data_IF_444290871516
#
_entry.id   IF_444290871516
#
_cell.length_a   1.000
_cell.length_b   1.000
_cell.length_c   1.000
_cell.angle_alpha   90.00
_cell.angle_beta   90.00
_cell.angle_gamma   90.00
#
_symmetry.space_group_name_H-M   'P 1'
#
loop_
_entity.id
_entity.type
_entity.pdbx_description
1 polymer ?
#
# COMPACT_ATOMS: atom_id res chain seq x y z
N UNK A 1 -4.22 -1.67 -10.59
CA UNK A 1 -2.76 -1.44 -10.43
C UNK A 1 -1.97 -2.83 -11.88
N UNK A 2 -1.19 -1.86 -12.75
CA UNK A 2 -0.80 -2.88 -14.00
C UNK A 2 0.37 -3.88 -13.49
N UNK A 3 0.38 -4.44 -12.03
CA UNK A 3 1.08 -5.20 -11.91
C UNK A 3 0.41 -6.43 -11.06
N UNK A 4 -1.37 -6.56 -11.36
CA UNK A 4 -2.18 -7.31 -10.91
C UNK A 4 -2.17 -7.44 -9.47
N UNK A 5 -2.35 -6.79 -8.48
CA UNK A 5 -2.73 -6.56 -7.24
C UNK A 5 -3.88 -7.19 -6.57
N UNK A 6 -3.22 -8.26 -5.65
CA UNK A 6 -4.01 -9.37 -4.96
C UNK A 6 -4.59 -9.28 -3.22
N UNK A 7 -5.73 -9.33 -3.33
CA UNK A 7 -6.81 -9.32 -2.04
C UNK A 7 -6.21 -10.22 -1.04
N UNK A 8 -5.48 -9.85 0.04
CA UNK A 8 -4.70 -10.11 1.50
C UNK A 8 -5.50 -11.21 1.78
N UNK A 9 -6.76 -11.24 1.88
CA UNK A 9 -7.60 -12.36 2.54
C UNK A 9 -7.94 -13.42 1.51
N UNK A 10 -8.27 -13.51 0.01
CA UNK A 10 -8.75 -14.32 -1.09
C UNK A 10 -7.65 -14.26 -1.96
N UNK A 11 -6.84 -13.59 -1.88
CA UNK A 11 -5.40 -13.91 -2.95
C UNK A 11 -5.96 -13.66 -4.56
N UNK A 12 -7.17 -13.20 -4.67
CA UNK A 12 -8.19 -13.10 -6.04
C UNK A 12 -7.30 -11.76 -6.42
N UNK A 13 -7.43 -11.70 -7.90
CA UNK A 13 -6.87 -10.83 -8.65
C UNK A 13 -7.71 -9.57 -8.45
N UNK A 14 -7.57 -8.16 -8.11
CA UNK A 14 -7.97 -7.11 -8.48
C UNK A 14 -8.15 -6.59 -10.04
N UNK A 15 -8.71 -7.42 -11.28
CA UNK A 15 -8.96 -7.01 -12.39
C UNK A 15 -10.09 -6.03 -13.00
N UNK A 16 -10.31 -5.66 -13.55
CA UNK A 16 -11.55 -4.47 -13.70
C UNK A 16 -12.74 -4.99 -13.81
N UNK A 17 -13.63 -6.05 -13.64
CA UNK A 17 -14.69 -6.56 -13.65
C UNK A 17 -15.32 -7.35 -11.99
N UNK A 18 -13.70 -7.73 -11.24
CA UNK A 18 -13.91 -7.62 -9.80
C UNK A 18 -14.14 -6.99 -9.50
N UNK A 19 -13.51 -5.88 -9.74
CA UNK A 19 -13.22 -4.45 -8.76
C UNK A 19 -14.99 -3.80 -8.27
N UNK A 20 -15.52 -3.94 -9.28
CA UNK A 20 -16.96 -3.19 -9.02
C UNK A 20 -17.60 -4.08 -8.01
N UNK A 21 -17.36 -5.73 -8.09
CA UNK A 21 -18.36 -6.68 -7.51
C UNK A 21 -17.78 -6.95 -6.15
N UNK A 22 -16.41 -6.60 -5.91
CA UNK A 22 -15.52 -6.92 -4.42
C UNK A 22 -15.75 -5.70 -3.72
N UNK A 23 -16.46 -4.81 -4.12
CA UNK A 23 -16.43 -3.01 -3.39
C UNK A 23 -15.18 -2.97 -3.00
N UNK A 24 -14.33 -3.18 -4.02
CA UNK A 24 -12.66 -2.58 -3.73
C UNK A 24 -12.79 -0.94 -3.40
N UNK A 25 -11.90 -0.66 -2.67
CA UNK A 25 -11.66 0.96 -2.13
C UNK A 25 -10.39 0.55 -1.41
N UNK A 26 -9.69 2.29 -1.85
CA UNK A 26 -8.30 2.37 -1.77
C UNK A 26 -8.24 2.83 -0.35
N UNK A 27 -7.71 1.41 0.54
CA UNK A 27 -7.26 1.37 2.24
C UNK A 27 -6.09 1.67 2.72
N UNK A 28 -5.54 1.74 4.19
CA UNK A 28 -4.05 2.00 4.83
C UNK A 28 -3.84 0.94 5.07
N UNK A 29 -2.64 0.49 4.74
CA UNK A 29 -1.62 -0.74 4.68
C UNK A 29 -1.58 -0.70 6.19
N UNK A 30 -0.77 0.30 7.06
CA UNK A 30 -1.16 0.57 8.17
C UNK A 30 -2.62 1.18 8.71
N UNK A 31 -3.09 0.94 9.31
CA UNK A 31 -4.77 1.32 9.84
C UNK A 31 -4.66 2.54 10.39
N UNK A 32 -5.24 3.79 9.59
CA UNK A 32 -5.15 5.08 9.93
C UNK A 32 -5.28 5.35 11.56
N UNK A 33 -5.99 3.90 12.63
CA UNK A 33 -6.39 3.95 14.07
C UNK A 33 -5.11 3.89 14.55
N UNK A 34 -4.45 2.87 14.09
CA UNK A 34 -3.04 2.53 14.50
C UNK A 34 -1.98 3.94 14.54
N UNK A 35 -1.72 4.20 13.31
CA UNK A 35 -1.04 5.42 12.81
C UNK A 35 -1.45 6.85 13.89
N UNK A 36 -2.43 7.06 14.09
CA UNK A 36 -2.92 8.02 15.36
C UNK A 36 -2.74 7.65 16.16
N UNK A 37 -2.74 6.07 16.81
CA UNK A 37 -2.63 6.21 18.51
C UNK A 37 -1.05 5.69 18.69
N UNK A 38 -0.41 5.64 17.16
CA UNK A 38 1.57 5.60 18.00
C UNK A 38 2.47 7.39 17.31
N UNK A 39 1.12 8.31 17.14
CA UNK A 39 1.65 9.30 16.93
C UNK A 39 2.39 9.86 15.39
N UNK A 40 2.05 8.81 14.10
CA UNK A 40 2.41 9.60 13.15
C UNK A 40 2.01 10.56 12.50
N UNK A 41 2.86 11.06 11.41
CA UNK A 41 2.22 11.87 10.69
C UNK A 41 1.34 12.14 9.55
N UNK A 42 0.03 12.84 9.26
CA UNK A 42 -0.88 12.55 8.84
C UNK A 42 -0.91 12.83 7.57
N UNK A 43 0.62 13.62 6.65
CA UNK A 43 0.85 13.54 5.71
C UNK A 43 1.56 12.17 5.02
N UNK A 44 2.08 11.42 6.25
CA UNK A 44 2.58 10.40 6.11
C UNK A 44 2.11 9.20 5.90
N UNK A 45 0.94 8.90 6.85
CA UNK A 45 0.56 8.10 7.04
C UNK A 45 -1.05 8.33 5.73
N UNK A 46 -1.55 9.41 5.23
CA UNK A 46 -2.72 9.98 4.42
C UNK A 46 -1.96 9.65 3.10
N UNK A 47 -0.84 9.50 2.74
CA UNK A 47 -0.38 9.34 1.66
C UNK A 47 -0.79 7.93 0.89
N UNK A 48 -0.51 8.25 -0.23
CA UNK A 48 -0.54 6.59 -1.45
C UNK A 48 0.55 5.87 -0.78
N UNK A 49 1.86 5.85 -0.07
CA UNK A 49 3.07 5.16 -0.05
C UNK A 49 2.02 4.38 1.16
N UNK A 50 1.17 5.08 2.09
CA UNK A 50 0.15 3.88 2.82
C UNK A 50 -0.93 3.02 2.67
N UNK A 51 -1.19 3.33 1.01
CA UNK A 51 -2.53 2.79 0.63
C UNK A 51 -2.65 1.81 -0.35
N UNK A 52 -3.33 0.84 -0.51
CA UNK A 52 -3.58 -0.06 -1.29
C UNK A 52 -4.94 -0.41 -1.77
N UNK A 53 -5.66 -1.02 -3.20
CA UNK A 53 -6.83 -1.45 -2.98
C UNK A 53 -6.95 -2.72 -2.11
N UNK A 54 -8.05 -2.77 -1.34
CA UNK A 54 -8.49 -4.17 -0.89
C UNK A 54 -9.92 -4.17 -0.97
N UNK A 55 -10.55 -5.10 -0.78
CA UNK A 55 -12.02 -5.62 -0.50
C UNK A 55 -12.02 -4.82 0.46
N UNK A 56 -13.83 -4.55 0.28
CA UNK A 56 -14.50 -3.85 1.73
C UNK A 56 -14.49 -4.87 2.88
N UNK A 57 -14.50 -6.20 2.22
CA UNK A 57 -14.22 -7.41 3.54
C UNK A 57 -12.83 -7.24 4.07
N UNK A 58 -12.06 -7.38 3.23
CA UNK A 58 -10.66 -7.65 3.69
C UNK A 58 -10.38 -6.54 4.23
N UNK A 59 -10.76 -4.96 4.51
CA UNK A 59 -10.80 -4.24 5.29
C UNK A 59 -11.56 -4.02 6.24
N UNK A 60 -12.55 -4.67 6.63
CA UNK A 60 -13.29 -5.01 7.73
C UNK A 60 -12.70 -6.00 8.65
N UNK A 61 -11.56 -6.74 8.46
CA UNK A 61 -10.77 -8.00 9.37
C UNK A 61 -9.74 -7.01 9.35
N UNK A 62 -8.80 -6.25 8.74
CA UNK A 62 -7.96 -5.52 9.10
C UNK A 62 -7.77 -4.83 10.23
N UNK A 63 -8.98 -4.32 10.22
CA UNK A 63 -9.79 -3.05 11.09
C UNK A 63 -8.88 -1.83 11.54
N UNK A 64 -8.69 -1.35 12.38
CA UNK A 64 -7.65 -0.63 13.09
C UNK A 64 -6.35 -0.82 14.23
N UNK A 65 -5.99 -2.14 13.79
CA UNK A 65 -4.84 -2.88 14.77
C UNK A 65 -3.68 -2.45 13.69
N UNK A 66 -2.42 -3.18 14.65
CA UNK A 66 -0.63 -3.22 13.54
C UNK A 66 -1.01 -4.09 12.39
N UNK A 67 -0.45 -4.11 11.74
CA UNK A 67 0.18 -5.29 10.88
C UNK A 67 0.44 -6.45 10.90
N UNK A 68 1.42 -6.43 12.37
CA UNK A 68 1.77 -8.10 12.57
C UNK A 68 0.30 -8.55 13.18
N UNK A 69 -0.44 -7.66 13.70
CA UNK A 69 -2.01 -8.90 14.39
C UNK A 69 -2.88 -9.03 13.50
N UNK A 70 -3.07 -8.04 12.20
CA UNK A 70 -3.80 -8.62 11.10
C UNK A 70 -3.68 -9.64 10.48
N UNK A 71 -2.13 -9.47 10.14
CA UNK A 71 -1.62 -10.54 9.11
C UNK A 71 -1.44 -11.72 9.53
N UNK A 72 -1.57 -12.04 11.58
CA UNK A 72 -1.83 -13.29 12.23
C UNK A 72 -3.24 -13.80 11.93
N UNK A 73 -4.01 -12.97 12.32
CA UNK A 73 -5.64 -13.22 12.11
C UNK A 73 -5.75 -13.92 10.45
N UNK A 74 -4.85 -13.45 9.41
CA UNK A 74 -5.49 -13.54 8.35
C UNK A 74 -4.64 -15.37 8.21
N UNK A 75 -3.74 -15.71 8.87
CA UNK A 75 -2.88 -16.70 8.75
C UNK A 75 -3.37 -17.76 9.28
N UNK A 76 -3.89 -17.31 10.61
CA UNK A 76 -5.05 -18.32 11.34
C UNK A 76 -6.08 -18.83 11.14
N UNK A 77 -6.98 -17.72 10.01
CA UNK A 77 -8.21 -17.88 9.74
C UNK A 77 -9.30 -17.56 11.03
N UNK A 78 -10.70 -17.74 10.34
CA UNK A 78 -11.63 -17.54 11.73
C UNK A 78 -12.60 -18.67 11.00
N UNK A 79 -14.09 -17.94 11.71
CA UNK A 79 -15.33 -18.77 11.47
C UNK A 79 -16.11 -17.89 10.10
N UNK A 80 -15.11 -16.99 10.07
CA UNK A 80 -15.99 -16.46 8.69
C UNK A 80 -14.88 -16.54 7.60
N UNK A 81 -13.88 -16.90 7.72
CA UNK A 81 -12.92 -16.62 5.95
C UNK A 81 -11.64 -17.85 6.60
N UNK A 82 -11.29 -18.17 5.72
CA UNK A 82 -10.38 -19.31 5.47
C UNK A 82 -9.16 -18.63 5.80
N UNK A 83 -7.94 -19.13 6.70
CA UNK A 83 -6.83 -19.08 6.26
C UNK A 83 -5.95 -19.01 5.77
N UNK A 84 -4.89 -17.98 5.65
CA UNK A 84 -4.08 -18.06 4.31
C UNK A 84 -2.95 -18.19 4.79
N UNK A 85 -2.06 -19.42 3.66
CA UNK A 85 -0.60 -19.69 4.43
C UNK A 85 0.29 -18.41 4.47
N UNK A 86 1.07 -18.38 4.78
CA UNK A 86 1.75 -17.53 5.10
C UNK A 86 2.79 -17.19 3.86
N UNK A 87 3.34 -18.22 3.28
CA UNK A 87 3.64 -17.81 1.88
C UNK A 87 3.16 -17.31 1.03
N UNK A 88 1.68 -17.40 1.06
CA UNK A 88 0.63 -16.75 -0.16
C UNK A 88 0.35 -15.62 0.43
N UNK A 89 0.21 -15.34 1.34
CA UNK A 89 -0.05 -13.96 1.97
C UNK A 89 1.12 -13.19 1.88
N UNK A 90 2.68 -13.60 1.99
CA UNK A 90 3.76 -13.04 1.45
C UNK A 90 3.94 -12.58 -0.50
N UNK A 91 3.31 -13.66 -0.55
CA UNK A 91 3.16 -13.65 -1.85
C UNK A 91 2.53 -12.28 -2.43
N UNK A 92 0.84 -12.15 -1.61
CA UNK A 92 -0.23 -11.55 -2.31
C UNK A 92 0.31 -9.66 -1.64
N UNK A 93 1.00 -9.59 -0.25
CA UNK A 93 1.53 -8.47 0.01
C UNK A 93 2.17 -7.55 -0.82
N UNK A 94 3.36 -8.85 -1.36
CA UNK A 94 4.56 -8.37 -2.48
C UNK A 94 3.90 -7.47 -3.69
N UNK A 95 2.84 -8.18 -4.13
CA UNK A 95 2.15 -7.52 -5.23
C UNK A 95 1.49 -6.07 -5.29
N UNK A 96 1.62 -5.97 -4.30
CA UNK A 96 0.96 -4.19 -3.59
C UNK A 96 2.55 -3.46 -3.27
N UNK A 97 3.43 -3.85 -3.76
CA UNK A 97 5.12 -3.21 -3.47
C UNK A 97 4.55 -3.19 -1.82
N UNK A 98 4.61 -4.00 -0.95
CA UNK A 98 4.49 -3.85 0.62
C UNK A 98 5.09 -5.16 0.89
N UNK A 99 5.68 -5.15 1.63
CA UNK A 99 7.48 -5.66 2.34
C UNK A 99 6.65 -6.90 3.24
N UNK A 100 6.76 -8.05 3.68
CA UNK A 100 6.08 -8.45 3.85
C UNK A 100 6.88 -8.24 6.13
N UNK A 101 8.34 -8.13 5.90
CA UNK A 101 9.15 -8.39 7.07
C UNK A 101 8.73 -6.86 7.78
N UNK A 102 8.65 -5.77 7.49
CA UNK A 102 8.57 -4.51 7.38
C UNK A 102 6.80 -4.49 7.80
N UNK A 103 5.97 -5.39 7.64
CA UNK A 103 4.70 -5.22 7.92
C UNK A 103 4.54 -6.68 9.84
N UNK A 104 5.31 -7.23 9.96
CA UNK A 104 5.54 -8.22 10.46
C UNK A 104 6.04 -7.54 11.81
N UNK A 105 7.23 -6.78 11.91
CA UNK A 105 7.50 -6.21 12.68
C UNK A 105 6.84 -4.64 13.06
N UNK A 106 5.98 -4.62 12.80
CA UNK A 106 5.07 -2.99 12.59
C UNK A 106 5.88 -1.75 12.27
N UNK A 107 7.34 -2.09 11.50
CA UNK A 107 8.48 -1.21 11.30
C UNK A 107 7.52 0.00 10.28
N UNK A 108 7.07 0.95 10.63
CA UNK A 108 6.25 1.69 10.04
C UNK A 108 7.52 2.64 9.08
N UNK A 109 8.32 3.25 9.45
CA UNK A 109 9.10 4.28 8.59
C UNK A 109 9.99 3.23 7.50
N UNK A 110 10.47 2.03 8.17
CA UNK A 110 11.43 1.22 7.34
C UNK A 110 10.29 1.05 6.09
N UNK A 111 9.04 0.29 6.34
CA UNK A 111 7.92 0.15 5.56
C UNK A 111 7.74 1.46 4.82
N UNK A 112 7.54 2.34 4.45
CA UNK A 112 7.40 3.38 3.89
C UNK A 112 8.29 3.88 3.06
N UNK A 113 9.90 4.06 3.74
CA UNK A 113 10.76 3.96 2.70
C UNK A 113 10.48 2.91 1.68
N UNK A 114 10.99 1.75 2.37
CA UNK A 114 11.30 0.61 1.17
C UNK A 114 10.10 0.63 0.31
N UNK A 115 8.38 0.96 0.75
CA UNK A 115 7.56 0.88 -0.15
C UNK A 115 7.66 2.22 -1.04
N UNK A 116 8.06 3.31 -0.75
CA UNK A 116 8.09 4.32 -1.83
C UNK A 116 8.99 4.17 -3.02
N UNK A 117 10.11 3.66 -2.54
CA UNK A 117 11.64 3.22 -3.37
C UNK A 117 10.72 2.44 -4.35
N UNK A 118 9.94 1.13 -4.25
CA UNK A 118 9.63 0.59 -4.62
C UNK A 118 8.72 0.97 -5.86
N UNK A 119 7.46 2.07 -5.34
CA UNK A 119 6.49 2.72 -6.07
C UNK A 119 7.58 3.76 -7.16
N UNK A 120 8.07 4.22 -7.25
CA UNK A 120 9.09 5.03 -7.50
C UNK A 120 9.05 4.18 -8.89
N UNK A 121 10.22 3.14 -8.77
CA UNK A 121 11.25 2.85 -9.55
C UNK A 121 9.90 1.56 -10.41
N UNK A 122 8.16 1.34 -10.29
CA UNK A 122 7.77 0.85 -10.98
C UNK A 122 7.18 2.07 -12.06
N UNK A 123 6.63 3.46 -11.50
CA UNK A 123 6.49 4.70 -12.05
C UNK A 123 7.20 4.66 -13.53
N UNK A 124 8.72 5.19 -12.97
CA UNK A 124 9.78 5.15 -13.81
C UNK A 124 9.85 4.00 -15.21
N UNK A 125 9.81 2.95 -14.86
CA UNK A 125 9.56 1.77 -16.10
C UNK A 125 8.42 1.68 -16.15
N UNK A 126 7.29 1.93 -15.50
CA UNK A 126 6.03 2.31 -16.51
C UNK A 126 6.17 3.51 -17.58
N UNK A 127 6.55 4.53 -17.58
CA UNK A 127 7.02 5.99 -18.14
C UNK A 127 8.07 5.63 -19.00
N UNK A 128 8.85 4.44 -19.11
CA UNK A 128 10.16 4.56 -19.79
C UNK A 128 10.94 6.22 -19.54
N UNK A 129 10.88 6.58 -18.47
CA UNK A 129 11.64 7.70 -17.64
C UNK A 129 12.21 7.47 -17.10
N UNK A 130 13.82 7.59 -16.71
CA UNK A 130 14.54 8.03 -15.20
C UNK A 130 13.76 9.54 -14.49
N UNK A 131 13.62 8.70 -13.45
CA UNK A 131 12.91 10.30 -12.54
C UNK A 131 13.97 11.25 -11.95
N UNK A 132 14.36 11.96 -12.72
CA UNK A 132 15.58 13.02 -12.68
C UNK A 132 15.09 13.64 -11.01
N UNK A 133 16.08 13.26 -9.72
CA UNK A 133 15.51 14.23 -9.02
C UNK A 133 16.12 15.24 -8.66
N UNK A 134 15.75 16.31 -9.51
CA UNK A 134 16.40 17.84 -9.58
C UNK A 134 15.26 18.63 -9.93
N UNK A 135 15.23 19.64 -8.48
CA UNK A 135 15.76 20.51 -7.94
C UNK A 135 14.89 21.66 -8.89
N UNK A 136 13.81 22.57 -8.20
CA UNK A 136 13.09 23.55 -8.74
C UNK A 136 14.40 24.76 -9.48
N UNK A 137 13.48 24.69 -11.20
CA UNK A 137 13.91 25.93 -11.63
C UNK A 137 13.05 27.09 -11.39
N UNK A 138 13.77 27.96 -11.06
CA UNK A 138 13.46 29.45 -10.66
C UNK A 138 13.27 30.36 -11.70
N UNK A 139 11.71 30.54 -12.33
CA UNK A 139 11.60 30.74 -13.40
C UNK A 139 11.92 32.24 -13.10
N UNK A 140 13.00 32.84 -14.52
CA UNK A 140 13.23 34.08 -14.77
C UNK A 140 12.47 34.33 -16.18
N UNK A 141 11.56 34.92 -16.69
CA UNK A 141 11.00 35.76 -17.67
C UNK A 141 10.75 37.20 -17.31
N UNK A 142 11.36 38.00 -17.66
CA UNK A 142 11.89 38.55 -18.36
C UNK A 142 10.58 39.74 -18.94
N UNK A 143 10.95 40.84 -18.17
CA UNK A 143 10.07 42.16 -18.89
C UNK A 143 11.32 43.06 -19.51
N UNK A 144 11.39 43.16 -20.82
CA UNK A 144 12.33 44.38 -21.58
C UNK A 144 11.37 44.94 -22.45
N UNK A 145 11.25 45.87 -22.29
CA UNK A 145 10.63 46.86 -23.71
C UNK A 145 8.89 46.71 -23.71
N UNK A 146 8.04 47.58 -23.61
CA UNK A 146 7.92 48.97 -24.25
C UNK A 146 7.44 50.16 -23.33
#
# INVERSE_FOLDING_TARGET
>A
MQKGARDFRSGQEFGHANFFDEAVDIHHIFPKKWCVDNGKDPKEYDSIVNKSPLSSRTNRIIGGVAPSIYLKSLEEGSHEFQSVPVNDLNRYLQTHAADPDHLRDDNYEAFLKARQKTLLSLIENAMKKTASSQGVDEGSWGDAGV
#
